data_IF_311658373414
#
_entry.id   IF_311658373414
#
_cell.length_a   1.000
_cell.length_b   1.000
_cell.length_c   1.000
_cell.angle_alpha   90.00
_cell.angle_beta   90.00
_cell.angle_gamma   90.00
#
_symmetry.space_group_name_H-M   'P 1'
#
loop_
_entity.id
_entity.type
_entity.pdbx_description
1 polymer ?
#
# COMPACT_ATOMS: atom_id res chain seq x y z
N UNK A 1 10.52 -8.68 -5.96
CA UNK A 1 11.57 -8.23 -5.44
C UNK A 1 12.19 -6.52 -5.68
N UNK A 2 12.48 -5.82 -4.17
CA UNK A 2 13.01 -4.69 -4.05
C UNK A 2 14.49 -4.31 -4.02
N UNK A 3 15.08 -3.62 -4.65
CA UNK A 3 16.08 -3.04 -4.40
C UNK A 3 16.24 -1.31 -4.73
N UNK A 4 16.85 -1.13 -3.32
CA UNK A 4 17.19 0.67 -2.35
C UNK A 4 18.19 0.70 -2.83
N UNK A 5 18.67 1.47 -2.99
CA UNK A 5 20.07 1.88 -3.33
C UNK A 5 20.66 3.35 -3.34
N UNK A 6 21.13 3.87 -2.15
CA UNK A 6 21.63 4.70 -1.57
C UNK A 6 20.41 6.20 -1.00
N UNK A 7 19.43 5.74 -0.74
CA UNK A 7 17.99 6.60 -0.19
C UNK A 7 18.47 7.36 0.41
N UNK A 8 18.68 9.03 0.22
CA UNK A 8 18.49 10.04 1.09
C UNK A 8 16.93 10.51 1.29
N UNK A 9 16.87 11.06 2.21
CA UNK A 9 15.70 12.15 2.55
C UNK A 9 15.78 12.79 3.75
N UNK A 10 15.28 14.43 3.31
CA UNK A 10 15.51 15.65 4.18
C UNK A 10 13.81 16.41 4.54
N UNK A 11 14.20 16.88 5.43
CA UNK A 11 12.70 18.04 5.62
C UNK A 11 13.31 19.04 6.30
N UNK A 12 13.71 19.65 5.40
CA UNK A 12 14.31 21.04 5.99
C UNK A 12 15.51 21.30 5.87
N UNK A 13 16.07 20.92 7.06
CA UNK A 13 17.47 21.14 7.56
C UNK A 13 17.65 19.44 8.26
N UNK A 14 16.57 18.91 8.51
CA UNK A 14 16.66 17.27 9.33
C UNK A 14 16.62 16.29 7.91
N UNK A 15 17.89 15.93 8.02
CA UNK A 15 17.81 14.35 7.23
C UNK A 15 17.55 13.29 7.75
N UNK A 16 16.59 13.03 7.18
CA UNK A 16 15.98 11.36 7.63
C UNK A 16 16.52 10.09 7.76
N UNK A 17 16.80 10.10 6.45
CA UNK A 17 17.19 9.05 5.45
C UNK A 17 18.58 9.42 5.30
N UNK A 18 19.72 8.36 5.23
CA UNK A 18 20.71 8.81 5.21
C UNK A 18 22.17 8.12 4.06
N UNK A 19 21.29 7.66 3.35
CA UNK A 19 21.92 6.68 2.09
C UNK A 19 21.49 5.00 2.36
N UNK A 20 20.46 4.97 2.57
CA UNK A 20 19.48 3.48 2.91
C UNK A 20 19.71 2.72 1.35
N UNK A 21 20.73 1.49 1.66
CA UNK A 21 20.39 0.24 1.01
C UNK A 21 19.71 -0.56 1.59
N UNK A 22 18.91 -1.39 0.87
CA UNK A 22 18.43 -2.41 1.35
C UNK A 22 17.76 -3.50 -0.49
N UNK A 23 17.59 -4.79 0.27
CA UNK A 23 17.28 -5.66 -0.79
C UNK A 23 16.42 -6.72 -0.41
N UNK A 24 15.57 -6.84 -0.92
CA UNK A 24 13.93 -7.63 -0.72
C UNK A 24 14.11 -9.16 -1.94
N UNK A 25 13.75 -9.87 -1.24
CA UNK A 25 13.68 -11.09 -1.84
C UNK A 25 11.94 -11.18 -2.19
N UNK A 26 11.80 -12.71 -3.63
CA UNK A 26 10.33 -11.95 -3.89
C UNK A 26 9.74 -13.06 -2.71
N UNK A 27 8.92 -12.69 -2.11
CA UNK A 27 8.32 -13.67 -1.42
C UNK A 27 8.51 -13.56 0.22
N UNK A 28 9.41 -12.60 0.60
CA UNK A 28 10.43 -12.58 1.64
C UNK A 28 9.35 -11.66 2.68
N UNK A 29 9.59 -11.42 3.95
CA UNK A 29 9.01 -10.85 5.10
C UNK A 29 9.73 -10.17 5.39
N UNK A 30 9.74 -8.69 5.53
CA UNK A 30 10.98 -7.95 6.21
C UNK A 30 10.13 -6.69 7.46
N UNK A 31 11.17 -6.61 8.48
CA UNK A 31 10.86 -6.24 9.41
C UNK A 31 11.60 -4.74 9.57
N UNK A 32 11.08 -3.34 9.66
CA UNK A 32 12.03 -2.57 9.71
C UNK A 32 11.23 -2.02 11.36
N UNK A 33 13.08 -2.22 12.26
CA UNK A 33 12.76 -2.14 13.45
C UNK A 33 13.33 -0.80 13.58
N UNK A 34 13.37 0.07 15.01
CA UNK A 34 13.87 1.16 15.20
C UNK A 34 13.11 2.25 16.10
N UNK A 35 13.62 3.40 16.87
CA UNK A 35 12.88 4.49 17.58
C UNK A 35 11.89 4.97 17.08
N UNK A 36 11.18 5.64 17.45
CA UNK A 36 10.11 6.73 16.95
C UNK A 36 10.80 7.64 16.72
N UNK A 37 10.54 8.54 15.16
CA UNK A 37 11.33 9.04 14.59
C UNK A 37 12.68 8.94 13.85
N UNK A 38 12.85 7.28 13.84
CA UNK A 38 14.58 6.60 12.89
C UNK A 38 13.49 6.83 11.54
N UNK A 39 12.72 7.30 11.16
CA UNK A 39 12.85 7.61 9.51
C UNK A 39 11.23 5.72 8.99
N UNK A 40 11.47 5.11 9.68
CA UNK A 40 10.68 3.60 8.99
C UNK A 40 9.89 4.09 8.32
N UNK A 41 8.59 4.99 8.58
CA UNK A 41 7.57 5.45 8.00
C UNK A 41 8.04 6.46 6.31
N UNK A 42 8.95 7.15 6.81
CA UNK A 42 9.49 8.34 5.65
C UNK A 42 9.90 6.76 4.46
N UNK A 43 10.56 5.96 5.11
CA UNK A 43 11.45 4.61 4.05
C UNK A 43 10.20 4.07 3.27
N UNK A 44 9.10 3.19 4.42
CA UNK A 44 7.84 2.69 3.60
C UNK A 44 7.33 3.78 3.06
N UNK A 45 6.89 4.43 3.13
CA UNK A 45 6.37 5.96 1.89
C UNK A 45 7.09 5.86 0.47
N UNK A 46 8.31 5.69 0.72
CA UNK A 46 9.71 6.25 -0.36
C UNK A 46 9.42 4.90 -1.07
N UNK A 47 9.56 3.17 -0.58
CA UNK A 47 9.53 2.09 -1.35
C UNK A 47 7.93 1.78 -1.93
N UNK A 48 6.87 2.49 -1.25
CA UNK A 48 5.77 2.70 -1.58
C UNK A 48 5.56 3.77 -2.76
N UNK A 49 6.27 4.28 -3.41
CA UNK A 49 6.38 5.73 -4.06
C UNK A 49 4.90 6.29 -3.29
N UNK A 50 4.90 6.55 -2.49
CA UNK A 50 3.78 7.59 -1.53
C UNK A 50 4.52 8.66 -1.89
N UNK A 51 5.89 8.75 -1.40
CA UNK A 51 6.88 10.13 -1.28
C UNK A 51 7.72 10.07 -2.33
N UNK A 52 8.62 11.33 -2.60
CA UNK A 52 9.38 10.76 -3.46
C UNK A 52 11.32 10.86 -2.75
N UNK A 53 12.87 10.00 -2.65
CA UNK A 53 13.18 10.53 -2.32
C UNK A 53 14.32 11.42 -2.85
N UNK A 54 15.42 12.29 -1.99
CA UNK A 54 15.91 13.07 -2.52
C UNK A 54 17.11 12.79 -3.11
N UNK A 55 17.87 11.54 -3.10
CA UNK A 55 18.50 10.90 -3.86
C UNK A 55 18.58 8.86 -4.01
N UNK A 56 18.95 8.64 -4.62
CA UNK A 56 18.95 7.21 -4.64
C UNK A 56 18.05 6.77 -5.99
N UNK A 57 18.35 5.51 -5.79
CA UNK A 57 17.10 5.01 -6.17
C UNK A 57 16.30 3.21 -6.12
N UNK A 58 15.29 3.42 -7.01
CA UNK A 58 14.26 1.78 -6.39
C UNK A 58 13.74 1.25 -7.29
N UNK A 59 14.09 0.13 -7.22
CA UNK A 59 13.86 -0.91 -8.56
C UNK A 59 12.85 -1.97 -7.69
N UNK A 60 11.88 -2.29 -8.24
CA UNK A 60 10.46 -3.03 -8.30
C UNK A 60 10.47 -4.28 -9.48
N UNK A 61 10.90 -5.49 -8.98
CA UNK A 61 10.63 -6.44 -10.06
C UNK A 61 11.31 -6.23 -11.49
N UNK A 62 12.49 -5.44 -11.18
CA UNK A 62 13.25 -5.02 -11.79
C UNK A 62 12.87 -3.71 -12.79
N UNK A 63 12.16 -2.74 -12.22
CA UNK A 63 11.21 -1.63 -12.77
C UNK A 63 11.99 -1.05 -12.21
N UNK A 64 12.67 0.63 -12.97
CA UNK A 64 13.33 1.82 -11.88
C UNK A 64 12.13 2.99 -11.85
N UNK A 65 10.96 2.46 -10.59
CA UNK A 65 9.98 3.24 -10.49
C UNK A 65 10.43 4.71 -10.24
N UNK A 66 11.41 5.57 -10.01
CA UNK A 66 12.21 6.66 -9.76
C UNK A 66 12.16 7.06 -11.26
N UNK A 67 12.78 6.64 -12.16
CA UNK A 67 12.35 7.11 -13.66
C UNK A 67 10.97 7.04 -14.13
N UNK A 68 9.66 7.02 -13.88
CA UNK A 68 8.23 7.04 -13.79
C UNK A 68 7.76 8.10 -14.48
N UNK A 69 7.07 8.41 -14.96
CA UNK A 69 6.39 9.61 -15.27
C UNK A 69 5.12 9.41 -14.03
N UNK A 70 4.16 10.73 -13.33
CA UNK A 70 3.24 10.49 -12.30
C UNK A 70 2.20 9.56 -12.76
N UNK A 71 1.61 9.94 -13.70
CA UNK A 71 0.75 8.81 -14.28
C UNK A 71 1.28 7.00 -14.37
N UNK A 72 2.66 6.99 -14.68
CA UNK A 72 2.69 5.33 -14.62
C UNK A 72 3.20 4.96 -13.31
N UNK A 73 3.41 5.85 -12.44
CA UNK A 73 3.67 5.49 -11.21
C UNK A 73 2.67 5.29 -10.51
N UNK A 74 1.44 6.21 -10.50
CA UNK A 74 0.32 5.69 -10.18
C UNK A 74 -0.15 4.72 -10.68
N UNK A 75 -0.80 3.96 -11.94
CA UNK A 75 -0.85 3.16 -12.31
C UNK A 75 -0.16 1.69 -12.09
N UNK A 76 1.38 1.84 -12.28
CA UNK A 76 2.35 0.80 -11.38
C UNK A 76 1.56 0.72 -9.76
N UNK A 77 1.51 1.77 -9.07
CA UNK A 77 1.30 1.56 -7.15
C UNK A 77 0.50 1.09 -7.52
N UNK A 78 -0.83 1.13 -8.25
CA UNK A 78 -2.35 0.30 -8.58
C UNK A 78 -2.17 -0.87 -8.65
N UNK A 79 -1.20 -0.93 -9.13
CA UNK A 79 -1.27 -3.20 -9.67
C UNK A 79 0.05 -3.63 -9.06
N UNK A 80 0.57 -3.01 -8.52
CA UNK A 80 2.10 -3.45 -7.88
C UNK A 80 2.46 -3.30 -6.43
N UNK A 81 1.09 -2.78 -5.84
CA UNK A 81 1.69 -2.15 -4.18
C UNK A 81 0.49 -2.41 -3.43
N UNK A 82 0.54 -2.91 -2.46
CA UNK A 82 -0.78 -2.86 -1.59
C UNK A 82 -0.50 -2.25 -0.25
N UNK A 83 -1.34 -1.23 0.18
CA UNK A 83 -1.06 -0.42 1.59
C UNK A 83 -2.11 -0.91 2.47
N UNK A 84 -1.88 -1.17 3.24
CA UNK A 84 -2.12 -1.19 4.89
C UNK A 84 -1.65 -0.25 5.85
N UNK A 85 -2.62 0.84 6.37
CA UNK A 85 -2.04 2.36 7.17
C UNK A 85 -2.41 1.62 8.57
N UNK A 86 -1.39 2.06 9.52
CA UNK A 86 -1.87 2.46 11.41
C UNK A 86 -3.22 2.89 11.37
N UNK A 87 -4.12 3.71 10.52
CA UNK A 87 -5.48 3.85 11.01
C UNK A 87 -5.91 3.39 10.28
N UNK A 88 -5.82 2.52 9.31
CA UNK A 88 -6.57 1.81 8.18
C UNK A 88 -7.11 2.61 7.08
N UNK A 89 -7.17 3.86 7.17
CA UNK A 89 -7.68 4.75 6.39
C UNK A 89 -8.67 4.32 5.75
N UNK A 90 -10.18 4.07 5.73
CA UNK A 90 -10.98 3.53 4.99
C UNK A 90 -12.09 4.80 4.94
N UNK A 91 -12.53 4.88 3.97
CA UNK A 91 -13.18 5.89 3.48
C UNK A 91 -14.72 5.39 4.32
N UNK A 92 -15.00 6.52 5.02
CA UNK A 92 -16.44 6.42 5.89
C UNK A 92 -18.17 6.43 5.21
N UNK A 93 -17.22 6.78 3.48
CA UNK A 93 -18.94 6.80 3.13
C UNK A 93 -19.15 5.64 2.04
N UNK A 94 -18.12 4.51 2.21
CA UNK A 94 -18.24 3.68 1.32
C UNK A 94 -18.60 2.89 2.72
N UNK A 95 -18.79 1.62 2.01
CA UNK A 95 -19.52 0.05 2.96
C UNK A 95 -17.55 -0.17 2.94
N UNK A 96 -17.62 -1.42 3.61
CA UNK A 96 -16.65 -2.84 3.84
C UNK A 96 -16.47 -3.14 2.25
N UNK A 97 -17.50 -3.25 1.68
CA UNK A 97 -17.22 -3.98 0.15
C UNK A 97 -16.87 -2.91 -0.67
N UNK A 98 -17.58 -1.44 -1.16
CA UNK A 98 -16.80 -0.86 -1.49
C UNK A 98 -15.70 -0.35 -1.59
N UNK A 99 -15.09 -0.53 0.00
CA UNK A 99 -13.88 0.16 0.05
C UNK A 99 -12.83 -0.69 -0.74
N UNK A 100 -13.08 -2.00 -0.53
CA UNK A 100 -12.32 -3.07 -1.33
C UNK A 100 -12.34 -3.08 -2.64
N UNK A 101 -13.54 -2.52 -3.59
CA UNK A 101 -13.49 -2.43 -4.81
C UNK A 101 -12.88 -1.16 -5.37
N UNK A 102 -12.47 0.14 -4.55
CA UNK A 102 -12.22 1.19 -5.31
C UNK A 102 -10.90 1.11 -5.78
N UNK A 103 -9.91 0.42 -5.40
CA UNK A 103 -8.32 0.00 -6.15
C UNK A 103 -8.78 -0.82 -7.44
N UNK A 104 -9.78 -1.69 -7.10
CA UNK A 104 -9.84 -2.46 -8.40
C UNK A 104 -10.81 -1.76 -9.98
N UNK A 105 -11.53 -0.85 -9.52
CA UNK A 105 -12.06 0.65 -10.24
C UNK A 105 -11.18 1.38 -11.10
N UNK A 106 -10.07 2.02 -10.43
CA UNK A 106 -9.16 2.49 -10.62
C UNK A 106 -7.82 1.58 -11.58
N UNK A 107 -7.45 0.69 -11.20
CA UNK A 107 -7.10 -1.02 -12.36
C UNK A 107 -7.95 -0.75 -13.50
N UNK A 108 -9.24 -0.13 -13.93
CA UNK A 108 -10.16 -0.02 -14.79
C UNK A 108 -10.86 -1.59 -14.98
N UNK A 109 -11.09 -2.26 -13.86
CA UNK A 109 -11.74 -3.57 -13.81
C UNK A 109 -13.72 -3.13 -13.73
N UNK A 110 -14.47 -3.64 -14.47
CA UNK A 110 -15.47 -4.04 -14.40
C UNK A 110 -16.25 -3.96 -12.85
N UNK A 111 -17.77 -3.05 -12.79
CA UNK A 111 -18.00 -3.72 -11.47
C UNK A 111 -18.29 -5.17 -10.78
N UNK A 112 -18.84 -5.92 -12.06
CA UNK A 112 -19.19 -7.17 -11.56
C UNK A 112 -17.72 -7.64 -11.18
N UNK A 113 -16.86 -7.67 -11.85
CA UNK A 113 -15.14 -8.14 -11.42
C UNK A 113 -15.10 -7.62 -9.78
N UNK A 114 -14.87 -6.46 -10.46
CA UNK A 114 -14.02 -6.19 -8.74
C UNK A 114 -14.98 -6.21 -7.43
N UNK A 115 -16.90 -6.28 -7.67
CA UNK A 115 -17.07 -7.11 -6.68
C UNK A 115 -17.00 -8.58 -6.10
N UNK A 116 -16.69 -9.20 -7.52
CA UNK A 116 -16.75 -11.23 -7.45
C UNK A 116 -15.46 -10.93 -6.16
N UNK A 117 -14.36 -10.22 -6.56
CA UNK A 117 -13.15 -10.25 -6.16
C UNK A 117 -13.15 -9.82 -4.64
N UNK A 118 -13.94 -8.63 -4.39
CA UNK A 118 -14.28 -7.92 -3.19
C UNK A 118 -14.71 -9.32 -2.21
N UNK A 119 -15.98 -9.60 -2.47
CA UNK A 119 -16.42 -10.77 -1.58
C UNK A 119 -16.04 -11.63 -1.13
N UNK A 120 -14.90 -12.44 -2.43
CA UNK A 120 -14.31 -13.54 -2.21
C UNK A 120 -12.97 -13.08 -1.34
N UNK A 121 -12.69 -11.68 -0.73
CA UNK A 121 -11.35 -11.37 -0.17
C UNK A 121 -11.94 -11.30 1.27
N UNK A 122 -13.55 -10.91 1.46
CA UNK A 122 -14.37 -10.36 2.72
C UNK A 122 -14.74 -11.87 3.36
N UNK A 123 -14.64 -12.60 2.70
CA UNK A 123 -15.40 -14.05 3.09
C UNK A 123 -13.74 -14.91 3.63
N UNK A 124 -12.69 -14.86 2.95
CA UNK A 124 -10.98 -15.24 3.11
C UNK A 124 -11.20 -14.65 4.16
N UNK A 125 -11.20 -13.27 4.76
CA UNK A 125 -11.26 -12.50 5.81
C UNK A 125 -12.43 -12.63 7.68
N UNK A 126 -13.37 -13.58 6.44
CA UNK A 126 -14.43 -13.72 7.78
C UNK A 126 -15.25 -12.74 8.13
N UNK A 127 -15.70 -11.97 6.80
CA UNK A 127 -16.19 -10.56 6.74
C UNK A 127 -17.44 -10.52 6.45
N UNK A 128 -17.89 -12.13 5.76
CA UNK A 128 -18.96 -11.92 4.53
C UNK A 128 -20.77 -11.30 5.24
N UNK A 129 -20.30 -11.35 6.40
CA UNK A 129 -21.80 -10.50 7.13
C UNK A 129 -21.15 -8.94 7.07
N UNK A 130 -20.37 -8.64 7.23
CA UNK A 130 -19.76 -7.11 7.30
C UNK A 130 -19.92 -6.29 6.04
N UNK A 131 -20.03 -7.17 4.75
CA UNK A 131 -19.80 -6.55 3.66
C UNK A 131 -20.72 -5.03 3.38
N UNK A 132 -21.63 -5.09 4.00
CA UNK A 132 -23.08 -3.78 3.62
C UNK A 132 -22.11 -2.66 4.91
N UNK A 133 -21.66 -2.76 5.70
CA UNK A 133 -21.20 -2.15 6.97
C UNK A 133 -20.52 -0.75 7.07
N UNK A 134 -20.22 0.29 7.03
CA UNK A 134 -20.12 1.73 7.54
C UNK A 134 -18.62 1.24 7.96
N UNK A 135 -17.54 1.79 7.94
CA UNK A 135 -16.39 2.08 8.52
C UNK A 135 -16.49 2.29 10.07
N UNK A 136 -17.87 3.05 10.61
CA UNK A 136 -18.30 3.30 11.98
C UNK A 136 -18.63 2.49 12.92
N UNK A 137 -19.56 1.39 12.10
CA UNK A 137 -20.55 0.33 12.07
C UNK A 137 -18.96 -1.12 12.85
N UNK A 138 -18.23 -1.04 12.02
CA UNK A 138 -16.65 -1.83 12.38
C UNK A 138 -15.81 -1.52 13.43
N UNK A 139 -15.31 -2.50 14.34
CA UNK A 139 -14.78 -2.89 15.25
C UNK A 139 -13.36 -2.60 14.53
N UNK A 140 -12.07 -2.37 15.32
CA UNK A 140 -10.80 -2.17 15.35
C UNK A 140 -10.62 -2.94 14.62
N UNK A 141 -10.45 -4.63 14.99
CA UNK A 141 -9.96 -5.40 14.42
C UNK A 141 -10.51 -6.10 12.87
N UNK A 142 -12.44 -5.67 12.65
CA UNK A 142 -12.54 -5.64 11.41
C UNK A 142 -12.03 -4.36 9.92
N UNK A 143 -12.16 -3.51 10.51
CA UNK A 143 -11.07 -2.66 9.83
C UNK A 143 -10.02 -2.62 9.33
N UNK A 144 -9.48 -3.27 10.01
CA UNK A 144 -8.10 -3.86 9.70
C UNK A 144 -7.81 -5.10 8.58
N UNK A 145 -9.04 -5.91 8.96
CA UNK A 145 -8.98 -6.84 7.77
C UNK A 145 -9.51 -6.07 6.26
N UNK A 146 -10.43 -5.56 6.48
CA UNK A 146 -10.61 -4.88 5.60
C UNK A 146 -10.23 -3.84 4.59
N UNK A 147 -8.81 -3.70 5.42
CA UNK A 147 -7.60 -2.65 4.88
C UNK A 147 -6.78 -3.56 4.23
N UNK A 148 -6.52 -5.00 4.54
CA UNK A 148 -5.88 -5.79 4.28
C UNK A 148 -6.32 -6.50 2.95
N UNK A 149 -7.92 -6.98 2.91
CA UNK A 149 -8.40 -7.20 1.53
C UNK A 149 -8.50 -5.78 0.47
N UNK A 150 -8.75 -4.47 0.90
CA UNK A 150 -8.33 -3.08 0.01
C UNK A 150 -7.19 -3.49 -0.60
N UNK A 151 -6.09 -4.08 0.35
CA UNK A 151 -4.60 -3.96 -0.13
C UNK A 151 -4.10 -5.12 -1.41
N UNK A 152 -5.66 -6.10 -1.12
CA UNK A 152 -4.85 -7.34 -2.01
C UNK A 152 -5.67 -7.63 -3.38
N UNK A 153 -6.67 -6.22 -3.11
CA UNK A 153 -7.98 -6.65 -4.25
C UNK A 153 -7.10 -7.06 -5.56
N UNK A 154 -6.10 -6.20 -6.07
CA UNK A 154 -5.35 -6.12 -7.34
C UNK A 154 -4.27 -7.57 -7.33
N UNK A 155 -4.09 -8.27 -6.07
CA UNK A 155 -2.91 -8.86 -6.35
C UNK A 155 -2.04 -8.30 -6.20
N UNK A 156 -1.24 -7.69 -5.94
CA UNK A 156 -0.03 -7.01 -6.09
C UNK A 156 1.26 -7.83 -5.92
#
# INVERSE_FOLDING_TARGET
>A
MIDIKGITKSFGSLQVLKGIDLHIDKGEVVSIVGPSGAGKTTLLQIIGTLDKPDSGSIMVDGIDVSSLSTKKLSDFRNQHLGFVFQFHQLLPEFTALENIMIPAFIAGKSRKEAKKRAEELLAFMGLSDRASHKPAELSGGEKQRVAVARALVNNP
#
